data_IF_871268070986
#
_entry.id   IF_871268070986
#
_cell.length_a   1.000
_cell.length_b   1.000
_cell.length_c   1.000
_cell.angle_alpha   90.00
_cell.angle_beta   90.00
_cell.angle_gamma   90.00
#
_symmetry.space_group_name_H-M   'P 1'
#
loop_
_entity.id
_entity.type
_entity.pdbx_description
1 polymer ?
#
# COMPACT_ATOMS: atom_id res chain seq x y z
N UNK A 1 16.78 0.71 7.76
CA UNK A 1 17.27 -0.86 8.12
C UNK A 1 16.55 -1.44 9.39
N UNK A 2 16.17 -1.03 10.01
CA UNK A 2 15.31 -1.73 11.76
C UNK A 2 13.73 -1.99 11.03
N UNK A 3 13.23 -0.91 10.24
CA UNK A 3 12.08 -0.91 10.18
C UNK A 3 11.67 -2.10 9.02
N UNK A 4 12.49 -3.00 8.57
CA UNK A 4 12.48 -3.57 7.17
C UNK A 4 12.09 -4.96 8.36
N UNK A 5 12.78 -5.32 9.14
CA UNK A 5 12.85 -6.49 10.02
C UNK A 5 11.73 -6.19 10.85
N UNK A 6 11.58 -5.39 11.48
CA UNK A 6 9.92 -5.24 12.01
C UNK A 6 8.70 -5.56 11.16
N UNK A 7 8.68 -5.29 9.94
CA UNK A 7 7.62 -5.38 8.98
C UNK A 7 7.62 -6.85 8.57
N UNK A 8 9.13 -7.63 8.53
CA UNK A 8 9.31 -8.43 8.35
C UNK A 8 8.71 -9.93 9.50
N UNK A 9 8.87 -9.17 10.58
CA UNK A 9 8.74 -9.88 11.80
C UNK A 9 7.00 -10.11 11.76
N UNK A 10 6.30 -9.33 11.70
CA UNK A 10 5.02 -8.92 11.66
C UNK A 10 4.23 -9.56 10.74
N UNK A 11 4.76 -9.82 8.68
CA UNK A 11 4.05 -10.37 8.48
C UNK A 11 4.79 -11.91 8.89
N UNK A 12 5.82 -12.22 8.92
CA UNK A 12 5.68 -13.72 9.70
C UNK A 12 5.18 -14.48 10.71
N UNK A 13 4.32 -13.31 12.13
CA UNK A 13 3.39 -13.62 12.94
C UNK A 13 2.24 -13.99 12.43
N UNK A 14 2.03 -12.69 11.47
CA UNK A 14 0.62 -13.27 10.69
C UNK A 14 0.27 -14.37 9.91
N UNK A 15 1.22 -14.92 9.25
CA UNK A 15 1.74 -16.06 8.75
C UNK A 15 1.60 -17.15 9.60
N UNK A 16 2.17 -17.44 10.77
CA UNK A 16 2.07 -17.88 11.50
C UNK A 16 0.73 -18.33 12.38
N UNK A 17 0.24 -17.01 12.29
CA UNK A 17 -1.48 -16.84 13.26
C UNK A 17 -2.73 -17.50 12.48
N UNK A 18 -2.76 -16.78 11.32
CA UNK A 18 -3.47 -16.76 10.36
C UNK A 18 -3.37 -17.69 9.34
N UNK A 19 -3.18 -19.23 9.10
CA UNK A 19 -3.36 -20.26 8.49
C UNK A 19 -4.02 -19.92 6.92
N UNK A 20 -5.14 -19.03 7.46
CA UNK A 20 -6.14 -18.82 6.22
C UNK A 20 -5.74 -17.84 5.40
N UNK A 21 -4.67 -16.82 5.71
CA UNK A 21 -4.25 -16.19 5.19
C UNK A 21 -2.68 -16.63 4.53
N UNK A 22 -3.09 -16.79 3.32
CA UNK A 22 -1.61 -17.27 2.42
C UNK A 22 -0.77 -15.98 2.18
N UNK A 23 0.45 -15.27 2.94
CA UNK A 23 0.93 -13.54 3.05
C UNK A 23 2.43 -14.14 2.21
N UNK A 24 3.27 -13.72 1.27
CA UNK A 24 4.32 -13.09 0.61
C UNK A 24 4.48 -12.11 0.69
N UNK A 25 5.60 -11.62 0.98
CA UNK A 25 6.13 -10.23 1.27
C UNK A 25 7.26 -9.93 0.18
N UNK A 26 7.62 -8.99 -0.44
CA UNK A 26 8.90 -8.41 -1.14
C UNK A 26 9.27 -6.72 -0.87
N UNK A 27 10.26 -6.58 -0.54
CA UNK A 27 10.84 -5.29 0.03
C UNK A 27 11.93 -5.04 -1.76
N UNK A 28 11.30 -3.84 -1.77
CA UNK A 28 11.98 -3.34 -3.48
C UNK A 28 13.31 -2.15 -2.28
N UNK A 29 14.31 -1.62 -2.88
CA UNK A 29 14.64 -0.53 -2.65
C UNK A 29 14.64 0.51 -3.84
N UNK A 30 14.37 1.51 -4.18
CA UNK A 30 14.12 2.33 -5.29
C UNK A 30 15.62 2.96 -5.69
N UNK A 31 15.65 3.25 -6.73
CA UNK A 31 17.43 3.82 -7.25
C UNK A 31 17.02 5.51 -6.93
N UNK A 32 17.45 6.25 -6.45
CA UNK A 32 17.74 7.35 -5.95
C UNK A 32 17.74 8.44 -7.20
N UNK A 33 17.08 7.82 -8.70
CA UNK A 33 17.48 8.59 -9.94
C UNK A 33 16.50 10.02 -10.09
N UNK A 34 16.79 10.66 -10.37
CA UNK A 34 16.14 11.85 -10.62
C UNK A 34 14.90 11.43 -11.50
N UNK A 35 14.88 10.24 -12.22
CA UNK A 35 13.59 9.90 -13.49
C UNK A 35 11.98 9.46 -12.60
N UNK A 36 12.56 8.51 -11.16
CA UNK A 36 11.63 8.38 -10.72
C UNK A 36 11.07 9.24 -9.75
N UNK A 37 9.78 10.26 -10.16
CA UNK A 37 9.30 11.13 -9.25
C UNK A 37 8.53 10.17 -8.14
N UNK A 38 7.91 11.32 -6.93
CA UNK A 38 6.89 10.05 -5.65
C UNK A 38 5.53 9.72 -6.10
N UNK A 39 5.34 10.23 -7.68
CA UNK A 39 3.70 9.98 -8.35
C UNK A 39 3.97 8.33 -8.87
N UNK A 40 5.14 7.92 -9.28
CA UNK A 40 5.50 6.74 -10.30
C UNK A 40 6.14 5.86 -9.22
N UNK A 41 6.34 5.85 -8.18
CA UNK A 41 6.79 4.90 -7.30
C UNK A 41 5.92 3.42 -7.96
N UNK A 42 4.97 3.45 -6.92
CA UNK A 42 3.88 2.86 -7.27
C UNK A 42 3.45 1.59 -8.93
N UNK A 43 3.78 2.71 -9.76
CA UNK A 43 3.94 2.24 -11.36
C UNK A 43 5.00 1.38 -11.22
N UNK A 44 6.24 1.68 -11.17
CA UNK A 44 7.46 1.27 -11.09
C UNK A 44 7.40 -0.19 -10.40
N UNK A 45 7.11 0.17 -8.87
CA UNK A 45 7.30 -1.16 -8.39
C UNK A 45 6.49 -2.45 -9.43
N UNK A 46 5.01 -2.49 -9.45
CA UNK A 46 4.31 -3.09 -10.19
C UNK A 46 4.65 -3.36 -11.26
N UNK A 47 5.59 -2.62 -12.51
CA UNK A 47 6.11 -2.80 -13.68
C UNK A 47 7.16 -3.77 -13.03
N UNK A 48 8.05 -3.98 -12.37
CA UNK A 48 9.09 -4.79 -11.59
C UNK A 48 8.88 -6.09 -11.37
N UNK A 49 7.37 -6.01 -10.77
CA UNK A 49 6.80 -7.42 -10.16
C UNK A 49 5.55 -7.73 -11.20
N UNK A 50 5.26 -7.16 -12.00
CA UNK A 50 4.62 -7.79 -13.66
C UNK A 50 5.08 -9.53 -13.70
N UNK A 51 6.21 -9.50 -14.07
CA UNK A 51 7.05 -10.88 -14.51
C UNK A 51 7.10 -12.10 -13.26
N UNK A 52 7.38 -11.13 -12.62
CA UNK A 52 7.46 -12.14 -11.27
C UNK A 52 6.34 -13.08 -10.11
N UNK A 53 5.14 -11.75 -11.10
CA UNK A 53 3.70 -12.59 -9.99
C UNK A 53 2.85 -13.21 -10.95
N UNK A 54 2.01 -13.83 -10.48
CA UNK A 54 1.13 -14.39 -11.39
C UNK A 54 -0.04 -12.96 -11.67
N UNK A 55 -1.24 -13.15 -13.11
CA UNK A 55 -2.27 -12.16 -12.82
C UNK A 55 -2.93 -12.41 -12.10
N UNK A 56 -3.27 -13.11 -11.44
CA UNK A 56 -4.76 -13.47 -10.23
C UNK A 56 -3.85 -13.37 -8.35
N UNK A 57 -2.41 -12.84 -8.66
CA UNK A 57 -1.90 -12.22 -7.71
C UNK A 57 -3.22 -11.14 -7.05
N UNK A 58 -3.12 -11.09 -5.79
CA UNK A 58 -3.62 -9.69 -5.32
C UNK A 58 -2.29 -9.54 -4.38
N UNK A 59 -2.25 -8.44 -4.66
CA UNK A 59 -1.02 -7.25 -4.30
C UNK A 59 -1.66 -5.59 -3.43
N UNK A 60 -1.11 -6.56 -2.19
CA UNK A 60 -1.12 -5.07 -0.83
C UNK A 60 0.10 -4.04 -1.03
N UNK A 61 -0.01 -3.11 -2.06
CA UNK A 61 1.04 -2.70 -2.17
C UNK A 61 1.72 -0.93 -1.41
N UNK A 62 2.34 -0.87 -0.42
CA UNK A 62 2.47 0.18 0.91
C UNK A 62 3.97 0.75 0.98
N UNK A 63 4.25 1.34 1.80
CA UNK A 63 5.00 2.35 1.86
C UNK A 63 5.92 1.11 2.99
N UNK A 64 7.51 1.29 3.73
CA UNK A 64 7.72 0.83 4.75
C UNK A 64 7.49 1.64 5.98
N UNK A 65 6.86 2.55 6.20
CA UNK A 65 6.89 2.90 7.68
C UNK A 65 5.47 2.53 8.25
N UNK A 66 4.74 1.74 7.75
CA UNK A 66 3.45 1.08 8.00
C UNK A 66 4.01 -0.18 9.08
N UNK A 67 2.39 -0.19 10.15
CA UNK A 67 2.59 -1.47 10.90
C UNK A 67 1.39 -1.86 10.34
N UNK A 68 1.51 -3.25 9.71
CA UNK A 68 0.57 -4.42 9.09
C UNK A 68 0.15 -4.88 10.22
N UNK A 69 -1.11 -4.87 10.46
CA UNK A 69 -2.05 -6.14 11.60
C UNK A 69 -2.70 -7.18 10.52
N UNK A 70 -3.11 -8.18 10.73
CA UNK A 70 -3.49 -9.38 10.25
C UNK A 70 -5.39 -8.73 9.65
N UNK A 71 -6.03 -8.13 10.39
CA UNK A 71 -7.07 -8.00 10.36
C UNK A 71 -7.22 -6.63 9.04
N UNK A 72 -6.33 -5.85 9.14
CA UNK A 72 -6.41 -4.88 7.72
C UNK A 72 -5.88 -5.50 6.47
N UNK A 73 -4.72 -6.41 6.65
CA UNK A 73 -4.91 -7.48 5.17
C UNK A 73 -5.95 -8.19 4.69
N UNK A 74 -6.61 -8.82 6.39
CA UNK A 74 -8.31 -9.37 5.62
C UNK A 74 -8.80 -8.51 4.89
N UNK A 75 -9.27 -6.93 5.39
CA UNK A 75 -10.08 -5.74 4.83
C UNK A 75 -9.36 -5.86 3.51
N UNK A 76 -8.11 -5.51 3.24
CA UNK A 76 -7.88 -5.15 1.83
C UNK A 76 -7.84 -6.30 0.91
N UNK A 77 -8.26 -7.71 1.35
CA UNK A 77 -8.53 -9.21 0.71
C UNK A 77 -10.12 -8.83 0.26
N UNK A 78 -10.62 -8.45 0.98
CA UNK A 78 -12.28 -8.42 0.89
C UNK A 78 -12.80 -7.30 0.55
N UNK A 79 -11.77 -6.58 0.30
CA UNK A 79 -12.35 -5.17 -0.89
C UNK A 79 -11.81 -5.11 -1.89
N UNK A 80 -11.27 -5.90 -2.29
CA UNK A 80 -10.56 -5.73 -3.88
C UNK A 80 -11.22 -6.83 -4.27
N UNK A 81 -12.00 -6.63 -5.67
CA UNK A 81 -12.25 -7.64 -6.48
C UNK A 81 -12.17 -7.66 -7.79
N UNK A 82 -11.04 -8.78 -8.20
CA UNK A 82 -10.54 -8.72 -9.46
C UNK A 82 -11.71 -8.20 -10.90
N UNK A 83 -11.22 -7.63 -11.80
CA UNK A 83 -11.81 -6.97 -12.70
C UNK A 83 -12.83 -5.99 -12.45
N UNK A 84 -12.67 -5.51 -11.61
CA UNK A 84 -13.97 -4.99 -10.61
C UNK A 84 -13.74 -3.42 -10.15
N UNK A 85 -12.89 -4.02 -8.50
CA UNK A 85 -12.50 -3.14 -8.00
C UNK A 85 -11.11 -2.93 -6.76
N UNK A 86 -10.93 -1.79 -7.48
CA UNK A 86 -9.32 -1.85 -6.64
C UNK A 86 -9.83 -1.12 -5.11
N UNK A 87 -8.54 -1.14 -4.33
CA UNK A 87 -9.06 -0.91 -2.61
C UNK A 87 -7.63 0.28 -2.56
N UNK A 88 -7.94 1.53 -2.03
CA UNK A 88 -7.40 2.52 -1.49
C UNK A 88 -8.11 2.97 -0.08
N UNK A 89 -7.09 1.94 0.88
CA UNK A 89 -6.89 1.84 2.52
C UNK A 89 -7.16 3.52 2.90
N UNK A 90 -8.05 4.07 3.72
CA UNK A 90 -7.60 5.31 4.88
C UNK A 90 -6.58 4.74 5.80
N UNK A 91 -5.54 4.83 6.07
CA UNK A 91 -4.84 4.58 7.05
C UNK A 91 -4.70 5.72 8.47
N UNK A 92 -4.57 5.09 9.26
CA UNK A 92 -4.07 6.34 10.42
C UNK A 92 -2.74 6.55 10.52
N UNK A 93 -2.42 7.69 10.42
CA UNK A 93 -1.05 8.05 10.69
C UNK A 93 -1.15 9.12 12.34
N UNK A 94 0.25 8.44 12.84
CA UNK A 94 0.58 8.66 14.07
C UNK A 94 1.43 10.18 14.05
N UNK A 95 0.60 10.66 15.07
CA UNK A 95 1.95 12.36 15.62
C UNK A 95 3.19 11.44 16.06
N UNK A 96 4.60 12.45 15.62
CA UNK A 96 5.44 12.41 16.12
C UNK A 96 5.10 11.63 17.58
N UNK A 97 6.16 10.94 17.99
CA UNK A 97 6.38 9.95 19.23
C UNK A 97 6.17 10.98 20.68
N UNK A 98 6.94 12.17 20.69
CA UNK A 98 7.29 13.23 21.45
C UNK A 98 5.86 14.08 21.24
N UNK A 99 4.91 14.06 20.25
CA UNK A 99 3.80 14.76 20.99
C UNK A 99 2.64 14.50 21.64
N UNK A 100 3.01 12.86 21.02
CA UNK A 100 2.24 12.16 21.91
C UNK A 100 2.05 11.91 23.28
N UNK A 101 3.62 11.68 23.44
CA UNK A 101 4.44 11.37 24.80
C UNK A 101 4.07 12.83 25.95
N UNK A 102 3.50 13.95 25.41
CA UNK A 102 2.97 15.17 26.18
C UNK A 102 1.99 15.36 26.54
N UNK A 103 1.00 14.18 26.08
CA UNK A 103 -0.47 14.09 26.83
C UNK A 103 -0.94 13.12 27.20
N UNK A 104 0.26 11.88 27.33
CA UNK A 104 -0.09 10.24 27.50
C UNK A 104 1.36 10.31 28.03
N UNK A 105 1.13 9.32 29.04
CA UNK A 105 2.34 8.72 29.21
C UNK A 105 2.60 7.19 28.63
N UNK A 106 2.77 7.50 27.52
CA UNK A 106 3.06 6.33 26.43
C UNK A 106 4.68 5.66 26.82
N UNK A 107 4.69 4.59 27.19
CA UNK A 107 6.17 3.73 26.71
C UNK A 107 6.35 3.50 25.89
N UNK A 108 7.59 2.94 25.20
CA UNK A 108 7.85 2.59 24.02
C UNK A 108 7.22 1.07 23.39
N UNK A 109 6.59 0.60 24.01
CA UNK A 109 5.81 -0.36 23.87
C UNK A 109 4.44 -0.67 23.74
N UNK A 110 3.85 0.51 24.69
CA UNK A 110 2.31 0.84 24.28
C UNK A 110 1.76 0.24 23.07
N UNK A 111 1.15 -0.23 22.77
CA UNK A 111 -0.42 -0.54 21.86
C UNK A 111 -0.74 0.98 21.24
N UNK A 112 -0.91 1.36 20.67
CA UNK A 112 -1.48 3.14 20.63
C UNK A 112 -2.74 2.96 19.90
N UNK A 113 -3.55 2.91 21.13
CA UNK A 113 -4.89 3.23 20.51
C UNK A 113 -5.36 4.49 19.30
N UNK A 114 -6.49 4.09 18.64
CA UNK A 114 -6.87 4.70 17.64
C UNK A 114 -7.56 5.72 18.44
N UNK A 115 -7.31 7.00 18.60
CA UNK A 115 -7.64 8.16 19.33
C UNK A 115 -7.22 9.49 18.95
N UNK A 116 -8.00 10.63 18.56
CA UNK A 116 -7.59 11.88 17.40
C UNK A 116 -6.38 12.75 18.55
N UNK A 117 -5.77 12.55 19.60
CA UNK A 117 -4.52 13.09 20.14
C UNK A 117 -3.84 12.16 19.84
N UNK A 118 -3.63 11.18 19.38
CA UNK A 118 -1.98 10.43 19.20
C UNK A 118 -1.99 10.13 17.22
N UNK A 119 -2.75 11.20 16.40
CA UNK A 119 -2.90 10.68 14.88
C UNK A 119 -4.33 11.19 14.25
N UNK A 120 -4.16 11.73 13.05
CA UNK A 120 -5.50 11.26 12.33
C UNK A 120 -5.46 10.49 11.02
N UNK A 121 -7.09 10.56 10.47
CA UNK A 121 -6.60 9.12 8.73
C UNK A 121 -6.77 10.68 7.87
N UNK A 122 -5.73 10.25 7.56
CA UNK A 122 -4.97 10.74 6.26
C UNK A 122 -5.89 10.22 5.21
N UNK A 123 -7.12 10.69 4.56
CA UNK A 123 -7.60 10.47 3.45
C UNK A 123 -7.05 10.88 2.19
N UNK A 124 -5.75 11.55 1.97
CA UNK A 124 -4.74 11.71 0.59
C UNK A 124 -3.65 10.80 0.68
N UNK A 125 -3.50 9.77 1.58
CA UNK A 125 -2.91 9.00 1.47
C UNK A 125 -2.50 7.38 0.44
N UNK A 126 -2.69 8.15 -0.77
CA UNK A 126 -1.86 7.10 -2.28
C UNK A 126 -1.72 6.14 -2.39
N UNK A 127 -0.68 6.33 -1.49
CA UNK A 127 0.94 5.08 -1.20
C UNK A 127 0.51 3.43 -1.43
N UNK A 128 -0.88 3.65 -0.06
CA UNK A 128 -1.74 2.19 -0.28
C UNK A 128 -2.26 1.86 -1.35
N UNK A 129 -2.43 0.83 -1.84
CA UNK A 129 -3.51 0.22 -2.67
C UNK A 129 -3.56 -1.28 -2.25
N UNK A 130 -4.67 -2.11 -2.75
CA UNK A 130 -4.77 -3.52 -2.69
C UNK A 130 -5.42 -3.47 -4.49
N UNK A 131 -4.72 -4.42 -5.64
CA UNK A 131 -5.01 -4.29 -6.51
C UNK A 131 -4.56 -5.78 -7.10
N UNK A 132 -5.00 -6.36 -7.95
CA UNK A 132 -5.17 -7.79 -8.46
C UNK A 132 -3.96 -7.33 -9.70
N UNK A 133 -3.02 -8.02 -10.12
CA UNK A 133 -2.29 -7.99 -11.08
C UNK A 133 -2.72 -7.60 -12.49
N UNK A 134 -4.11 -8.66 -12.10
CA UNK A 134 -4.46 -8.30 -13.92
C UNK A 134 -5.39 -7.27 -14.23
N UNK A 135 -5.85 -6.71 -13.21
CA UNK A 135 -6.43 -5.17 -13.19
C UNK A 135 -5.26 -4.32 -13.20
N UNK A 136 -3.92 -4.16 -13.15
CA UNK A 136 -2.75 -3.59 -13.23
C UNK A 136 -2.27 -3.29 -14.76
N UNK A 137 -2.55 -4.96 -15.14
CA UNK A 137 -1.90 -5.16 -16.96
C UNK A 137 -3.25 -4.51 -17.73
N UNK A 138 -4.47 -4.47 -17.14
CA UNK A 138 -5.77 -4.08 -17.55
C UNK A 138 -5.35 -2.46 -17.87
N UNK A 139 -5.26 -2.08 -16.78
CA UNK A 139 -5.03 -0.93 -16.65
C UNK A 139 -3.58 -0.06 -17.59
N UNK A 140 -2.42 -0.73 -17.90
CA UNK A 140 -1.42 -0.77 -18.47
C UNK A 140 -1.80 -0.59 -19.90
N UNK A 141 -2.64 -1.61 -20.44
CA UNK A 141 -3.03 -1.77 -22.11
C UNK A 141 -3.76 -0.76 -21.97
N UNK A 142 -4.63 -0.12 -21.57
CA UNK A 142 -6.00 1.14 -21.57
C UNK A 142 -5.09 2.52 -21.55
N UNK A 143 -3.93 2.47 -20.63
CA UNK A 143 -2.84 3.97 -20.88
C UNK A 143 -2.34 3.87 -22.58
N UNK A 144 -1.78 2.46 -22.74
CA UNK A 144 -0.77 2.69 -23.88
C UNK A 144 -2.12 3.13 -24.81
N UNK A 145 -3.26 2.55 -25.05
CA UNK A 145 -4.18 3.34 -26.10
C UNK A 145 -4.94 4.48 -25.71
N UNK A 146 -4.38 5.15 -24.60
CA UNK A 146 -4.42 6.80 -24.71
C UNK A 146 -3.40 7.29 -24.69
N UNK A 147 -3.76 8.85 -25.08
CA UNK A 147 -2.26 10.17 -24.67
C UNK A 147 -2.04 10.24 -23.17
N UNK A 148 -1.98 9.10 -22.25
CA UNK A 148 -1.91 10.06 -21.05
C UNK A 148 -0.44 9.23 -20.61
N UNK A 149 0.13 10.35 -20.00
CA UNK A 149 1.79 10.00 -19.38
C UNK A 149 1.71 9.37 -18.24
N UNK A 150 2.46 8.13 -17.88
CA UNK A 150 1.97 7.69 -16.52
C UNK A 150 3.65 8.59 -16.10
N UNK A 151 4.16 8.82 -16.37
CA UNK A 151 5.30 9.92 -15.29
C UNK A 151 5.13 11.31 -14.68
N UNK A 152 3.64 11.12 -14.73
CA UNK A 152 3.29 12.98 -14.12
C UNK A 152 2.07 12.28 -12.88
N UNK A 153 1.21 11.29 -13.25
CA UNK A 153 0.78 11.25 -12.17
C UNK A 153 0.57 9.75 -11.38
N UNK A 154 -0.18 10.06 -10.54
CA UNK A 154 -0.17 8.47 -9.44
C UNK A 154 -1.32 7.16 -9.68
N UNK A 155 -1.06 6.17 -9.24
CA UNK A 155 -2.04 5.47 -9.13
C UNK A 155 -3.60 5.49 -8.99
N UNK A 156 -3.49 6.71 -7.97
CA UNK A 156 -5.49 6.77 -7.25
C UNK A 156 -5.51 7.35 -8.17
N UNK A 157 -5.09 8.99 -8.57
CA UNK A 157 -6.12 9.61 -9.83
C UNK A 157 -6.17 9.29 -11.46
N UNK A 158 -4.95 7.81 -11.75
CA UNK A 158 -5.52 7.51 -12.75
C UNK A 158 -6.43 6.05 -13.14
N UNK A 159 -6.84 5.69 -11.85
CA UNK A 159 -8.12 4.64 -11.81
C UNK A 159 -9.15 5.80 -11.53
N UNK A 160 -9.06 6.93 -11.24
CA UNK A 160 -10.32 7.63 -10.96
C UNK A 160 -10.65 8.39 -13.02
N UNK A 161 -9.47 8.79 -13.48
CA UNK A 161 -9.90 9.22 -14.63
C UNK A 161 -9.95 7.93 -15.68
N UNK A 162 -9.53 7.00 -15.72
CA UNK A 162 -10.08 6.19 -16.60
C UNK A 162 -11.38 5.21 -15.88
N UNK A 163 -11.85 5.60 -14.81
CA UNK A 163 -13.15 5.27 -14.55
C UNK A 163 -14.48 6.05 -14.95
N UNK A 164 -14.07 7.39 -14.90
CA UNK A 164 -14.99 8.44 -15.69
C UNK A 164 -14.99 8.41 -17.04
N UNK A 165 -13.91 7.53 -17.66
CA UNK A 165 -14.00 7.11 -19.52
C UNK A 165 -14.93 6.42 -19.99
N UNK A 166 -15.40 5.25 -18.80
CA UNK A 166 -16.80 4.63 -19.57
C UNK A 166 -17.90 4.56 -19.02
#
# INVERSE_FOLDING_TARGET
>A
QKWFDNLRHEVELIRRTRTQLTVTYHTVLLPSSSTITRYTHSTYILDFFETKLRSNSLIFLTNPYVNIESDFLNRCRLNVIENVQVFFPIAFYQYHPHIIMRTHHMTDNSTIDLHKSHGWFNSYAFDHIGIYMSDYLSLKKLISSTNISLSSINLYDLFVELSDRN
#
